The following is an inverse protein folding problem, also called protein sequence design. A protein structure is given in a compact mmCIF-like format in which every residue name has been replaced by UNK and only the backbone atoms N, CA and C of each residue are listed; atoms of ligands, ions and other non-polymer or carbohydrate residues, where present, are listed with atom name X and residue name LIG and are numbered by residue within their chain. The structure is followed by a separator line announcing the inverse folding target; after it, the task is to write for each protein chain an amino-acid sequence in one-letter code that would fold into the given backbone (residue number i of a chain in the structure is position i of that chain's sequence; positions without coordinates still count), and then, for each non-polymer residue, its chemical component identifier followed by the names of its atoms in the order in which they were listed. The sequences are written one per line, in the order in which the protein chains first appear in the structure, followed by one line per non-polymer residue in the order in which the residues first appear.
data_IF_663090739486
#
_entry.id   IF_663090739486
#
_cell.length_a   1.000
_cell.length_b   1.000
_cell.length_c   1.000
_cell.angle_alpha   90.00
_cell.angle_beta   90.00
_cell.angle_gamma   90.00
#
_symmetry.space_group_name_H-M   'P 1'
#
loop_
_entity.id
_entity.type
_entity.pdbx_description
1 polymer ?
#
# COMPACT_ATOMS: atom_id res chain seq x y z
N UNK A 1 10.01 -14.07 9.73
CA UNK A 1 8.53 -14.78 8.51
C UNK A 1 8.30 -15.91 7.99
N UNK A 2 9.39 -15.86 7.04
CA UNK A 2 9.74 -17.01 5.88
C UNK A 2 10.19 -18.41 6.43
N UNK A 3 10.72 -18.04 7.78
CA UNK A 3 10.84 -19.86 8.80
C UNK A 3 10.13 -20.15 9.46
N UNK A 4 9.17 -19.19 9.92
CA UNK A 4 7.67 -19.91 10.65
C UNK A 4 6.54 -19.48 10.13
N UNK A 5 6.23 -18.91 9.16
CA UNK A 5 4.89 -18.87 9.09
C UNK A 5 4.44 -19.92 7.44
N UNK A 6 3.22 -19.71 7.46
CA UNK A 6 2.97 -20.10 6.26
C UNK A 6 2.33 -19.20 5.06
N UNK A 7 1.80 -18.10 6.18
CA UNK A 7 1.14 -16.63 5.08
C UNK A 7 2.28 -15.84 5.73
N UNK A 8 2.55 -14.73 4.77
CA UNK A 8 3.24 -13.56 5.49
C UNK A 8 2.58 -12.42 4.65
N UNK A 9 2.35 -11.65 5.64
CA UNK A 9 1.07 -10.44 4.97
C UNK A 9 2.25 -9.23 5.04
N UNK A 10 2.81 -8.48 3.72
CA UNK A 10 3.70 -7.59 4.11
C UNK A 10 2.63 -6.18 3.47
N UNK A 11 2.89 -4.93 4.55
CA UNK A 11 2.73 -3.94 4.26
C UNK A 11 3.60 -2.76 4.23
N UNK A 12 4.82 -2.87 3.73
CA UNK A 12 5.90 -2.16 3.36
C UNK A 12 5.80 -1.37 2.00
N UNK A 13 5.11 -2.04 1.02
CA UNK A 13 4.36 -0.84 -0.05
C UNK A 13 4.06 -1.76 -0.98
N UNK A 14 3.88 -1.42 -2.02
CA UNK A 14 2.96 -2.08 -3.40
C UNK A 14 4.25 -1.85 -4.53
N UNK A 15 4.94 -0.64 -4.27
CA UNK A 15 6.31 -0.99 -5.58
C UNK A 15 6.76 -2.06 -5.86
N UNK A 16 7.34 -2.46 -7.12
CA UNK A 16 8.07 -3.46 -7.33
C UNK A 16 9.13 -3.94 -6.92
N UNK A 17 9.87 -2.93 -6.58
CA UNK A 17 11.27 -3.41 -5.64
C UNK A 17 11.10 -3.61 -4.56
N UNK A 18 10.20 -3.11 -3.71
CA UNK A 18 9.73 -3.10 -2.03
C UNK A 18 9.37 -4.36 -2.06
N UNK A 19 8.21 -5.22 -2.54
CA UNK A 19 8.16 -6.12 -2.89
C UNK A 19 8.93 -7.23 -3.48
N UNK A 20 9.35 -7.31 -3.89
CA UNK A 20 10.90 -7.82 -4.54
C UNK A 20 11.68 -8.16 -3.34
N UNK A 21 11.86 -7.21 -2.53
CA UNK A 21 12.80 -6.92 -1.53
C UNK A 21 12.19 -7.87 -0.45
N UNK A 22 10.49 -7.60 -0.02
CA UNK A 22 10.05 -8.54 1.28
C UNK A 22 9.80 -9.68 0.87
N UNK A 23 9.69 -10.37 -0.47
CA UNK A 23 9.62 -11.77 -0.93
C UNK A 23 11.18 -12.39 -0.93
N UNK A 24 12.16 -11.53 -1.34
CA UNK A 24 13.58 -11.80 -0.71
C UNK A 24 13.86 -12.55 0.31
N UNK A 25 13.55 -11.56 1.36
CA UNK A 25 13.67 -11.93 2.48
C UNK A 25 13.08 -13.25 3.06
N UNK A 26 11.71 -13.00 3.11
CA UNK A 26 10.84 -14.05 2.84
C UNK A 26 11.33 -15.53 2.15
N UNK A 27 12.13 -15.81 0.94
CA UNK A 27 12.66 -16.83 0.48
C UNK A 27 14.26 -17.06 1.49
N UNK A 28 14.44 -16.12 1.50
CA UNK A 28 15.80 -15.96 2.79
C UNK A 28 15.48 -16.82 3.81
N UNK A 29 14.28 -16.59 4.54
CA UNK A 29 13.84 -17.39 5.98
C UNK A 29 13.45 -18.87 5.41
N UNK A 30 12.83 -19.14 4.54
CA UNK A 30 12.22 -20.23 3.97
C UNK A 30 13.63 -21.44 4.10
N UNK A 31 14.64 -20.77 3.19
CA UNK A 31 16.02 -21.53 3.11
C UNK A 31 16.46 -21.55 4.46
N UNK A 32 16.97 -20.69 5.21
CA UNK A 32 17.55 -20.91 6.62
C UNK A 32 16.73 -22.21 7.42
N UNK A 33 15.20 -21.81 7.24
CA UNK A 33 14.29 -23.62 8.22
C UNK A 33 14.16 -24.55 6.62
N UNK A 34 14.62 -24.84 5.83
CA UNK A 34 15.16 -25.92 5.01
C UNK A 34 13.95 -26.35 4.33
N UNK A 35 12.49 -24.90 4.87
CA UNK A 35 11.54 -25.15 3.29
C UNK A 35 11.94 -24.94 2.13
N UNK A 36 11.28 -25.92 1.03
CA UNK A 36 10.95 -26.19 -0.06
C UNK A 36 10.78 -24.43 -0.54
N UNK A 37 11.22 -23.57 -1.40
CA UNK A 37 11.40 -22.39 -2.12
C UNK A 37 9.63 -22.29 -2.59
N UNK A 38 9.24 -20.82 -1.82
CA UNK A 38 7.74 -20.63 -2.43
C UNK A 38 6.77 -21.41 -1.22
N UNK A 39 6.73 -21.87 -0.56
CA UNK A 39 6.61 -22.62 0.33
C UNK A 39 5.47 -21.62 1.36
N UNK A 40 5.76 -20.51 1.71
CA UNK A 40 5.49 -19.44 2.10
C UNK A 40 4.98 -18.61 1.24
N UNK A 41 3.23 -18.05 1.23
CA UNK A 41 2.37 -17.54 0.72
C UNK A 41 2.95 -15.78 1.23
N UNK A 42 2.86 -14.77 0.05
CA UNK A 42 3.01 -13.79 0.22
C UNK A 42 1.58 -13.22 -0.08
N UNK A 43 1.56 -12.20 0.67
CA UNK A 43 0.30 -11.45 1.07
C UNK A 43 0.11 -10.50 0.93
N UNK A 44 -0.30 -9.41 0.11
CA UNK A 44 0.23 -7.65 0.13
C UNK A 44 -0.96 -7.18 0.82
N UNK A 45 -0.76 -6.24 1.37
CA UNK A 45 -1.94 -5.14 1.68
C UNK A 45 -2.01 -4.05 1.18
N UNK A 46 -3.42 -3.48 0.69
CA UNK A 46 -3.69 -1.87 0.00
C UNK A 46 -4.91 -1.60 0.56
N UNK A 47 -4.68 -0.02 0.71
CA UNK A 47 -5.71 0.54 0.70
C UNK A 47 -6.26 0.70 -1.23
N UNK A 48 -7.46 0.94 -0.86
CA UNK A 48 -8.22 0.67 -1.89
C UNK A 48 -9.56 1.66 -2.41
N UNK A 49 -9.36 3.02 -3.24
CA UNK A 49 -10.38 3.40 -3.93
C UNK A 49 -10.22 3.45 -5.00
N UNK A 50 -12.06 3.68 -5.74
CA UNK A 50 -12.05 3.53 -7.08
C UNK A 50 -13.14 4.65 -7.74
N UNK A 51 -12.72 5.75 -8.33
CA UNK A 51 -13.25 6.04 -9.22
C UNK A 51 -13.02 6.68 -10.63
N UNK A 52 -13.80 7.57 -11.33
CA UNK A 52 -13.64 7.73 -13.00
C UNK A 52 -12.69 8.88 -13.06
N UNK A 53 -12.30 9.23 -11.99
CA UNK A 53 -11.31 10.74 -11.77
C UNK A 53 -10.32 10.45 -10.60
N UNK A 54 -9.04 10.25 -10.61
CA UNK A 54 -8.08 9.76 -9.80
C UNK A 54 -7.69 10.76 -8.77
N UNK A 55 -8.03 11.83 -9.10
CA UNK A 55 -7.78 13.03 -8.11
C UNK A 55 -9.13 12.87 -6.92
N UNK A 56 -10.06 12.64 -7.43
CA UNK A 56 -11.11 12.52 -6.81
C UNK A 56 -10.55 10.94 -5.71
N UNK A 57 -10.42 9.87 -6.11
CA UNK A 57 -10.26 8.64 -5.84
C UNK A 57 -9.44 8.79 -4.51
N UNK A 58 -8.00 9.40 -5.12
CA UNK A 58 -6.74 9.82 -4.05
C UNK A 58 -7.22 10.49 -3.03
N UNK A 59 -8.20 11.77 -2.66
CA UNK A 59 -8.31 12.87 -1.97
C UNK A 59 -9.19 12.11 -0.85
N UNK A 60 -10.42 11.09 -0.77
CA UNK A 60 -11.16 10.49 -0.47
C UNK A 60 -10.28 9.20 0.58
N UNK A 61 -8.92 9.00 0.25
CA UNK A 61 -8.42 8.35 1.16
C UNK A 61 -6.86 8.90 1.57
N UNK A 62 -6.83 10.06 1.47
CA UNK A 62 -5.32 10.94 1.77
C UNK A 62 -5.02 10.33 3.53
N UNK A 63 -6.24 10.46 3.98
CA UNK A 63 -6.07 10.25 5.69
C UNK A 63 -5.60 8.89 5.98
N UNK A 64 -5.72 7.90 5.06
CA UNK A 64 -5.26 6.77 5.01
C UNK A 64 -3.67 6.11 4.74
N UNK A 65 -3.46 7.06 3.51
CA UNK A 65 -2.52 6.74 2.95
C UNK A 65 -1.24 7.84 4.32
N UNK A 66 -1.45 8.82 4.43
CA UNK A 66 -0.90 9.39 5.57
C UNK A 66 -0.42 8.63 6.87
N UNK A 67 -1.92 7.67 7.75
CA UNK A 67 -1.27 6.78 8.40
C UNK A 67 -0.67 5.58 8.12
N UNK A 68 -0.94 4.97 6.51
CA UNK A 68 0.16 3.91 5.91
C UNK A 68 1.29 4.65 6.13
N UNK A 69 2.23 5.63 6.01
CA UNK A 69 3.29 6.46 5.68
C UNK A 69 3.77 6.70 6.87
N UNK A 70 2.91 6.95 8.20
CA UNK A 70 3.38 7.18 9.41
C UNK A 70 3.37 6.00 9.89
N UNK A 71 2.52 4.75 9.51
CA UNK A 71 3.13 3.53 10.00
C UNK A 71 4.26 2.55 9.14
N UNK A 72 4.62 2.83 8.54
CA UNK A 72 5.70 2.16 7.72
C UNK A 72 6.92 2.70 7.70
N UNK A 73 7.24 4.08 8.10
CA UNK A 73 8.35 4.73 7.94
C UNK A 73 8.37 5.18 9.53
N UNK A 74 7.95 4.90 10.46
CA UNK A 74 8.01 5.38 11.97
C UNK A 74 9.17 5.23 12.56
N UNK A 75 10.16 4.29 11.75
CA UNK A 75 11.38 3.47 12.83
C UNK A 75 12.79 4.21 12.30
N UNK A 76 12.67 3.65 10.86
CA UNK A 76 13.99 3.82 9.96
C UNK A 76 13.54 3.98 8.69
N UNK A 77 14.27 4.53 7.48
CA UNK A 77 13.68 4.52 6.75
C UNK A 77 14.88 4.38 5.48
N UNK A 78 15.89 3.04 6.26
CA UNK A 78 17.27 1.99 5.70
C UNK A 78 16.23 0.71 5.08
N UNK A 79 16.40 0.27 3.99
CA UNK A 79 16.14 -0.80 3.31
C UNK A 79 14.59 -0.35 3.00
N UNK A 80 13.91 0.82 3.17
CA UNK A 80 12.88 0.91 2.52
C UNK A 80 12.58 1.55 0.95
N UNK A 81 13.60 1.47 0.77
CA UNK A 81 13.89 2.12 -0.40
C UNK A 81 12.57 3.38 -0.81
N UNK A 82 13.17 4.60 -0.20
CA UNK A 82 12.52 6.12 0.27
C UNK A 82 13.61 6.83 -0.97
N UNK A 83 12.76 7.61 -1.60
CA UNK A 83 13.84 8.56 -2.98
C UNK A 83 14.57 9.38 -1.56
N UNK A 84 15.67 9.72 -2.02
CA UNK A 84 16.29 10.55 -0.96
C UNK A 84 15.55 12.27 -1.16
N UNK A 85 15.50 12.93 -1.91
CA UNK A 85 14.03 13.82 -1.97
C UNK A 85 13.09 13.95 -1.43
N UNK A 86 12.16 13.08 -0.75
CA UNK A 86 11.38 12.63 0.28
C UNK A 86 11.29 12.33 1.44
N UNK A 87 12.91 12.53 2.27
CA UNK A 87 13.35 12.14 3.24
C UNK A 87 12.43 12.91 4.40
N UNK A 88 13.33 14.14 4.25
CA UNK A 88 12.81 15.00 5.11
C UNK A 88 11.61 15.20 5.47
N UNK A 89 10.56 15.25 4.46
CA UNK A 89 8.82 15.45 4.31
C UNK A 89 8.57 14.45 4.84
N UNK A 90 9.07 13.03 4.96
CA UNK A 90 8.47 11.73 5.58
C UNK A 90 8.96 12.02 6.97
N UNK A 91 10.09 12.80 7.37
CA UNK A 91 10.51 12.84 8.27
C UNK A 91 9.64 14.00 9.27
N UNK A 92 8.80 15.10 8.70
CA UNK A 92 8.15 16.03 9.43
C UNK A 92 6.47 15.16 9.60
N UNK A 93 6.42 14.43 8.45
CA UNK A 93 5.13 13.17 8.62
C UNK A 93 4.69 12.61 9.65
N UNK A 94 6.57 12.21 10.00
CA UNK A 94 6.77 11.32 11.16
C UNK A 94 6.60 12.09 12.75
N UNK A 95 7.05 13.61 12.75
CA UNK A 95 6.96 13.60 13.92
C UNK A 95 5.44 15.00 13.96
N UNK A 96 4.97 15.25 12.80
CA UNK A 96 3.45 15.66 13.30
C UNK A 96 2.42 15.42 12.96
N UNK A 97 2.65 13.81 12.62
CA UNK A 97 1.46 13.24 12.17
C UNK A 97 0.34 13.06 13.66
N UNK A 98 -1.05 13.07 13.94
CA UNK A 98 -2.08 13.05 14.47
C UNK A 98 -2.38 11.63 15.25
N UNK A 99 -2.16 10.82 15.78
CA UNK A 99 -2.84 9.81 16.14
C UNK A 99 -4.38 9.65 16.29
N UNK A 100 -4.82 11.03 17.25
CA UNK A 100 -6.03 11.40 17.52
C UNK A 100 -6.97 10.91 16.09
N UNK A 101 -6.17 11.70 14.99
CA UNK A 101 -7.04 11.55 13.40
C UNK A 101 -6.87 10.45 12.69
N UNK A 102 -6.48 8.94 13.58
CA UNK A 102 -5.76 7.96 12.56
C UNK A 102 -7.02 7.74 11.65
N UNK A 103 -6.59 7.58 10.64
CA UNK A 103 -8.02 6.75 9.45
C UNK A 103 -9.47 7.72 9.55
N UNK A 104 -9.57 8.91 10.12
CA UNK A 104 -10.84 9.56 9.99
C UNK A 104 -11.15 10.17 8.81
N UNK A 105 -12.53 9.98 8.30
CA UNK A 105 -12.84 10.35 6.96
C UNK A 105 -13.12 11.69 6.62
N UNK A 106 -12.59 12.42 5.62
CA UNK A 106 -12.45 13.74 5.78
C UNK A 106 -11.39 14.16 6.00
N UNK A 107 -11.77 15.80 5.52
CA UNK A 107 -10.78 16.77 6.02
C UNK A 107 -9.85 17.29 7.28
N UNK A 108 -8.68 16.03 7.24
CA UNK A 108 -8.21 16.07 8.54
C UNK A 108 -6.95 17.32 8.43
N UNK A 109 -6.23 17.02 9.48
CA UNK A 109 -4.59 17.53 9.53
C UNK A 109 -3.80 16.29 9.08
N UNK A 110 -3.58 14.91 9.43
CA UNK A 110 -3.29 14.08 8.87
C UNK A 110 -3.42 14.58 7.05
N UNK A 111 -4.71 14.57 6.34
CA UNK A 111 -4.89 14.41 5.07
C UNK A 111 -4.14 15.49 4.53
N UNK A 112 -4.45 16.51 5.52
CA UNK A 112 -3.60 17.98 4.44
C UNK A 112 -2.00 17.99 5.00
N UNK A 113 -1.41 17.57 5.84
CA UNK A 113 -0.06 17.15 6.19
C UNK A 113 0.80 16.50 4.89
N UNK A 114 -0.30 15.37 3.68
CA UNK A 114 0.47 15.16 3.12
C UNK A 114 0.61 15.80 1.79
N UNK A 115 -0.37 16.64 1.09
CA UNK A 115 -0.30 17.47 0.22
C UNK A 115 1.01 18.55 0.60
N UNK A 116 0.79 19.47 2.08
CA UNK A 116 1.71 20.31 2.67
C UNK A 116 3.41 19.86 1.97
N UNK A 117 3.69 18.53 2.62
CA UNK A 117 4.96 17.99 1.81
C UNK A 117 4.66 17.47 0.92
N UNK A 118 4.06 17.46 0.34
CA UNK A 118 3.86 16.84 -1.69
C UNK A 118 4.24 15.02 -1.29
N UNK A 119 3.53 14.75 -0.41
CA UNK A 119 3.66 13.26 -0.29
C UNK A 119 2.67 12.42 -0.70
N UNK A 120 1.35 12.98 -1.24
CA UNK A 120 0.39 12.49 -1.05
C UNK A 120 0.18 11.06 -2.67
N UNK A 121 0.79 11.99 -3.88
CA UNK A 121 0.91 10.94 -4.90
C UNK A 121 1.91 9.54 -4.66
N UNK A 122 2.89 9.93 -4.02
CA UNK A 122 4.18 8.96 -3.52
C UNK A 122 3.42 7.70 -1.94
N UNK A 123 2.80 8.46 -1.44
CA UNK A 123 1.70 7.50 -0.63
C UNK A 123 0.85 6.79 -1.41
N UNK A 124 0.14 6.90 -2.09
CA UNK A 124 -0.92 6.60 -3.30
C UNK A 124 -0.47 5.71 -4.16
N UNK A 125 1.06 5.81 -5.15
CA UNK A 125 1.10 4.53 -5.28
C UNK A 125 2.23 4.09 -4.62
N UNK A 126 2.65 4.19 -3.40
CA UNK A 126 3.22 3.36 -2.55
C UNK A 126 2.63 2.19 -2.11
N UNK A 127 1.35 2.74 -1.32
CA UNK A 127 0.12 1.90 -0.53
C UNK A 127 -1.07 1.62 -0.74
N UNK A 128 -1.56 2.09 -1.76
CA UNK A 128 -2.69 1.95 -2.47
C UNK A 128 -2.96 1.09 -4.37
N UNK A 129 -4.21 0.77 -4.12
CA UNK A 129 -4.87 0.47 -5.63
C UNK A 129 -5.87 1.53 -5.56
N UNK A 130 -5.34 2.64 -6.35
CA UNK A 130 -6.26 3.77 -6.16
C UNK A 130 -6.52 4.21 -7.65
N UNK A 131 -7.57 5.03 -7.56
CA UNK A 131 -7.46 5.58 -9.52
C UNK A 131 -8.56 5.30 -9.82
N UNK A 132 -8.49 5.63 -11.13
CA UNK A 132 -9.29 5.25 -12.73
C UNK A 132 -9.14 3.25 -12.35
N UNK A 133 -10.69 2.61 -13.12
CA UNK A 133 -10.53 1.18 -13.26
C UNK A 133 -8.86 0.70 -14.13
N UNK A 134 -8.99 1.49 -15.13
CA UNK A 134 -7.68 1.02 -15.69
C UNK A 134 -6.17 1.01 -14.77
N UNK A 135 -5.89 2.12 -14.24
CA UNK A 135 -4.88 2.54 -13.22
C UNK A 135 -4.86 1.21 -11.95
N UNK A 136 -6.20 0.96 -11.72
CA UNK A 136 -6.02 0.05 -10.50
C UNK A 136 -5.69 -1.12 -11.22
N UNK A 137 -6.02 -1.76 -12.47
CA UNK A 137 -5.97 -2.68 -13.21
C UNK A 137 -4.35 -3.13 -13.60
N UNK A 138 -3.87 -1.87 -13.61
CA UNK A 138 -2.28 -2.26 -14.25
C UNK A 138 -1.61 -2.31 -12.83
N UNK A 139 -2.00 -1.27 -11.67
CA UNK A 139 -1.48 -1.78 -10.35
C UNK A 139 -1.54 -3.39 -10.05
N UNK A 140 -2.64 -4.21 -10.22
CA UNK A 140 -2.80 -5.46 -9.65
C UNK A 140 -2.02 -6.44 -10.27
N UNK A 141 -1.95 -6.38 -11.80
CA UNK A 141 -1.17 -6.53 -12.77
C UNK A 141 0.53 -6.36 -12.37
N UNK A 142 0.88 -5.65 -11.84
CA UNK A 142 2.29 -4.96 -11.37
C UNK A 142 2.37 -5.78 -9.82
N UNK A 143 1.83 -5.82 -9.09
CA UNK A 143 1.75 -6.49 -7.78
C UNK A 143 2.09 -7.92 -8.44
N UNK A 144 0.89 -8.87 -8.88
CA UNK A 144 0.82 -10.13 -9.19
C UNK A 144 2.46 -10.55 -9.72
N UNK A 145 2.75 -9.43 -11.01
CA UNK A 145 3.83 -9.74 -11.99
C UNK A 145 5.30 -9.94 -10.72
N UNK A 146 5.14 -8.95 -9.39
CA UNK A 146 6.29 -9.09 -9.04
C UNK A 146 6.52 -10.33 -7.50
N UNK A 147 5.54 -11.69 -7.64
CA UNK A 147 5.34 -12.51 -7.63
C UNK A 147 4.24 -12.59 -5.50
N UNK A 148 3.32 -11.54 -6.06
CA UNK A 148 2.75 -11.80 -4.44
C UNK A 148 1.33 -12.84 -5.17
N UNK A 149 1.11 -13.86 -4.52
CA UNK A 149 -0.02 -14.81 -4.19
C UNK A 149 -1.26 -14.06 -3.74
N UNK A 150 -1.33 -13.12 -3.31
CA UNK A 150 -2.78 -12.21 -2.71
C UNK A 150 -2.62 -11.07 -2.54
N UNK A 151 -3.67 -10.44 -2.94
CA UNK A 151 -3.86 -8.86 -2.58
C UNK A 151 -5.04 -8.85 -1.75
N UNK A 152 -5.01 -8.18 -0.41
CA UNK A 152 -5.89 -8.05 0.33
C UNK A 152 -5.91 -6.58 0.54
N UNK A 153 -7.59 -6.01 0.07
CA UNK A 153 -7.34 -4.59 0.25
C UNK A 153 -8.57 -4.33 1.22
N UNK A 154 -8.46 -3.15 1.54
CA UNK A 154 -9.29 -2.12 2.27
C UNK A 154 -10.09 -1.06 1.13
N UNK A 155 -11.13 -1.71 1.67
CA UNK A 155 -11.97 -0.29 0.62
C UNK A 155 -12.08 0.64 1.47
N UNK A 156 -11.87 1.74 1.34
CA UNK A 156 -12.03 3.59 1.89
C UNK A 156 -12.56 4.08 1.20
N UNK A 157 -13.36 5.29 2.16
CA UNK A 157 -13.87 6.14 1.01
C UNK A 157 -15.56 6.17 1.51
N UNK A 158 -16.43 7.12 0.93
CA UNK A 158 -17.69 7.47 1.46
C UNK A 158 -18.51 6.50 1.10
N UNK A 159 -18.64 5.18 0.23
CA UNK A 159 -18.92 4.20 0.09
C UNK A 159 -18.34 2.83 -0.15
N UNK A 160 -17.75 2.58 0.65
CA UNK A 160 -17.45 0.85 0.67
C UNK A 160 -17.57 -0.02 -0.28
N UNK A 161 -19.04 -0.44 0.40
CA UNK A 161 -20.18 -1.11 -0.86
C UNK A 161 -19.71 -0.95 -2.26
N UNK A 162 -20.08 -0.10 -2.76
CA UNK A 162 -19.76 0.87 -4.26
C UNK A 162 -18.09 0.46 -4.37
N UNK A 163 -17.40 0.66 -3.89
CA UNK A 163 -15.74 0.65 -4.04
C UNK A 163 -15.80 -1.05 -4.60
N UNK A 164 -16.01 -2.02 -3.76
CA UNK A 164 -15.94 -3.32 -3.83
C UNK A 164 -16.83 -3.69 -4.64
N UNK A 165 -17.74 -3.41 -5.42
CA UNK A 165 -18.18 -4.10 -6.68
C UNK A 165 -18.40 -3.53 -7.36
N UNK A 166 -17.85 -1.92 -7.62
CA UNK A 166 -16.93 -1.68 -8.42
C UNK A 166 -15.63 -2.50 -8.79
N UNK A 167 -14.79 -2.77 -8.47
CA UNK A 167 -13.55 -3.26 -7.97
C UNK A 167 -13.81 -4.93 -8.92
N UNK A 168 -14.52 -5.45 -7.91
CA UNK A 168 -15.33 -6.83 -8.56
C UNK A 168 -15.37 -6.79 -10.05
N UNK A 169 -16.46 -5.80 -10.67
CA UNK A 169 -16.65 -5.92 -11.79
C UNK A 169 -15.78 -5.54 -13.11
N UNK A 170 -15.40 -4.16 -12.74
CA UNK A 170 -14.27 -3.26 -13.22
C UNK A 170 -13.04 -3.64 -13.16
N UNK A 171 -12.55 -4.15 -12.20
CA UNK A 171 -10.88 -4.57 -11.78
C UNK A 171 -10.72 -6.10 -12.20
N UNK A 172 -11.31 -6.90 -11.47
CA UNK A 172 -11.33 -8.51 -11.78
C UNK A 172 -11.98 -9.03 -12.62
N UNK A 173 -13.14 -8.51 -12.89
CA UNK A 173 -13.85 -9.14 -13.73
C UNK A 173 -13.06 -9.17 -14.97
N UNK A 174 -12.78 -8.42 -15.95
CA UNK A 174 -12.00 -8.25 -17.47
C UNK A 174 -10.95 -9.20 -16.87
N UNK A 175 -10.06 -9.55 -15.94
CA UNK A 175 -9.01 -10.02 -15.92
C UNK A 175 -9.17 -11.49 -15.89
N UNK A 176 -10.48 -12.25 -15.89
CA UNK A 176 -10.92 -13.34 -15.62
C UNK A 176 -11.22 -13.61 -17.51
#
# INVERSE_FOLDING_TARGET
GGEIADIVMVHTGLSTEVLKESISQIRDGEAIAGKTAGATQVWAFAKCNISDDRDEAIDEIKMALAASGHHAFRFTLDGKHVPEELRESIAILQREYLPVEHEQLGHTRNAALSDELNLTDYLADRFAVVGTPDECREKVRSIEAAGVDMLLITAIGPNPSEIIRRFGEEVIGPTK
#
